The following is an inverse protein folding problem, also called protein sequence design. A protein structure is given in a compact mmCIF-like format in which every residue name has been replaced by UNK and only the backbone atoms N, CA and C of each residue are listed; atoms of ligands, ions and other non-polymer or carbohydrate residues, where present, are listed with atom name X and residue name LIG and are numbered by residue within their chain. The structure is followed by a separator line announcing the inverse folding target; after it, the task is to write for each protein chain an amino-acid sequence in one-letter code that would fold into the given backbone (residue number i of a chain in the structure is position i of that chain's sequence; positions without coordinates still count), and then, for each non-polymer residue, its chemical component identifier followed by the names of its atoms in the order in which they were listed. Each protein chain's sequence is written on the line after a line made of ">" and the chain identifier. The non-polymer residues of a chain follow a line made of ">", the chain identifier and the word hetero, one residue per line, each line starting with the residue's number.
data_IF_440718106453
#
_entry.id   IF_440718106453
#
_cell.length_a   1.000
_cell.length_b   1.000
_cell.length_c   1.000
_cell.angle_alpha   90.00
_cell.angle_beta   90.00
_cell.angle_gamma   90.00
#
_symmetry.space_group_name_H-M   'P 1'
#
loop_
_entity.id
_entity.type
_entity.pdbx_description
1 polymer ?
2 non-polymer ?
3 water ?
#
# COMPACT_ATOMS: atom_id res chain seq x y z
N UNK A 1 3.42 29.45 22.65
CA UNK A 1 3.74 29.33 21.20
C UNK A 1 5.15 28.79 21.01
N UNK A 2 5.38 28.06 19.93
CA UNK A 2 6.66 27.38 19.80
C UNK A 2 6.87 26.82 18.40
N UNK A 3 8.06 27.05 17.82
CA UNK A 3 8.49 26.32 16.65
C UNK A 3 9.05 24.99 17.11
N UNK A 4 8.41 23.89 16.67
CA UNK A 4 8.86 22.56 17.06
C UNK A 4 9.79 21.97 16.02
N UNK A 5 9.37 21.94 14.77
CA UNK A 5 10.16 21.35 13.69
C UNK A 5 10.12 22.24 12.46
N UNK A 6 11.25 22.27 11.75
CA UNK A 6 11.36 22.98 10.48
C UNK A 6 12.32 22.20 9.60
N UNK A 7 11.86 21.79 8.42
CA UNK A 7 12.76 21.09 7.48
C UNK A 7 12.41 21.50 6.06
N UNK A 8 13.45 21.73 5.26
CA UNK A 8 13.28 21.85 3.81
C UNK A 8 13.83 20.59 3.17
N UNK A 9 13.01 19.95 2.35
CA UNK A 9 13.38 18.78 1.56
C UNK A 9 13.67 19.27 0.14
N UNK A 10 14.93 19.14 -0.31
CA UNK A 10 15.31 19.77 -1.56
C UNK A 10 14.62 19.15 -2.77
N UNK A 11 14.40 17.83 -2.74
CA UNK A 11 13.69 17.13 -3.81
C UNK A 11 12.99 15.90 -3.23
N UNK A 12 11.68 15.89 -3.31
CA UNK A 12 10.91 14.72 -2.88
C UNK A 12 11.16 13.50 -3.77
N UNK A 13 11.50 12.38 -3.13
CA UNK A 13 11.80 11.14 -3.83
C UNK A 13 10.50 10.40 -4.15
N UNK A 14 10.54 9.52 -5.16
CA UNK A 14 9.28 8.98 -5.70
C UNK A 14 8.44 8.16 -4.72
N UNK A 15 9.04 7.37 -3.82
CA UNK A 15 8.21 6.61 -2.90
C UNK A 15 7.58 7.52 -1.86
N UNK A 16 8.33 8.51 -1.36
CA UNK A 16 7.73 9.45 -0.41
C UNK A 16 6.61 10.25 -1.09
N UNK A 17 6.78 10.61 -2.37
CA UNK A 17 5.70 11.29 -3.10
C UNK A 17 4.47 10.39 -3.19
N UNK A 18 4.66 9.12 -3.56
CA UNK A 18 3.53 8.20 -3.68
C UNK A 18 2.82 8.06 -2.33
N UNK A 19 3.58 8.04 -1.24
CA UNK A 19 2.98 7.94 0.08
C UNK A 19 2.19 9.20 0.41
N UNK A 20 2.79 10.36 0.19
CA UNK A 20 2.09 11.61 0.48
C UNK A 20 0.85 11.76 -0.39
N UNK A 21 0.91 11.27 -1.64
CA UNK A 21 -0.26 11.29 -2.52
C UNK A 21 -1.38 10.44 -1.96
N UNK A 22 -1.03 9.43 -1.17
CA UNK A 22 -2.01 8.53 -0.60
C UNK A 22 -2.71 9.15 0.61
N UNK A 23 -1.96 9.86 1.46
CA UNK A 23 -2.46 10.29 2.77
C UNK A 23 -2.78 11.78 2.85
N UNK A 24 -2.34 12.58 1.90
CA UNK A 24 -2.47 14.03 2.04
C UNK A 24 -3.89 14.51 1.76
N UNK A 25 -4.23 15.64 2.36
CA UNK A 25 -5.59 16.18 2.31
C UNK A 25 -5.68 17.42 1.44
N UNK A 26 -4.56 17.88 0.90
CA UNK A 26 -4.52 19.12 0.15
C UNK A 26 -4.24 18.92 -1.32
N UNK A 27 -3.21 19.61 -1.79
CA UNK A 27 -2.79 19.62 -3.17
C UNK A 27 -1.63 18.66 -3.32
N UNK A 28 -1.72 17.77 -4.29
CA UNK A 28 -0.79 16.63 -4.34
C UNK A 28 0.62 17.04 -4.73
N UNK A 29 1.64 16.60 -4.00
CA UNK A 29 3.02 16.79 -4.47
C UNK A 29 3.33 15.87 -5.64
N UNK A 30 4.39 16.23 -6.37
CA UNK A 30 4.87 15.45 -7.50
C UNK A 30 6.37 15.16 -7.34
N UNK A 31 6.85 14.18 -8.11
CA UNK A 31 8.23 13.75 -7.98
C UNK A 31 9.20 14.89 -8.22
N UNK A 32 10.20 14.96 -7.36
CA UNK A 32 11.32 15.89 -7.42
C UNK A 32 10.96 17.31 -7.02
N UNK A 33 9.71 17.58 -6.62
CA UNK A 33 9.41 18.89 -6.08
C UNK A 33 10.13 19.10 -4.76
N UNK A 34 10.40 20.36 -4.45
CA UNK A 34 10.88 20.74 -3.13
C UNK A 34 9.69 20.87 -2.17
N UNK A 35 9.98 20.75 -0.87
CA UNK A 35 8.94 20.77 0.14
C UNK A 35 9.49 21.38 1.42
N UNK A 36 8.65 22.09 2.15
CA UNK A 36 9.01 22.57 3.48
C UNK A 36 7.91 22.13 4.45
N UNK A 37 8.32 21.65 5.62
CA UNK A 37 7.41 21.20 6.67
C UNK A 37 7.69 22.00 7.92
N UNK A 38 6.63 22.51 8.54
CA UNK A 38 6.73 23.34 9.74
C UNK A 38 5.73 22.81 10.76
N UNK A 39 6.20 22.53 11.98
CA UNK A 39 5.35 22.05 13.05
C UNK A 39 5.45 23.04 14.20
N UNK A 40 4.29 23.44 14.73
CA UNK A 40 4.22 24.42 15.81
C UNK A 40 3.23 24.00 16.88
N UNK A 41 3.31 24.70 18.00
CA UNK A 41 2.20 24.83 18.95
C UNK A 41 1.85 26.30 19.07
N UNK A 42 0.58 26.67 19.21
CA UNK A 42 -0.60 25.81 19.29
C UNK A 42 -1.10 25.39 17.92
N UNK A 43 -1.83 24.28 17.91
CA UNK A 43 -2.24 23.66 16.66
C UNK A 43 -2.93 24.60 15.68
N UNK A 44 -4.00 25.27 16.11
CA UNK A 44 -4.83 25.97 15.11
C UNK A 44 -4.08 27.14 14.49
N UNK A 45 -3.02 27.61 15.16
CA UNK A 45 -2.26 28.75 14.66
C UNK A 45 -1.47 28.42 13.41
N UNK A 46 -1.37 27.14 13.04
CA UNK A 46 -0.71 26.82 11.80
C UNK A 46 -1.42 27.48 10.62
N UNK A 47 -2.71 27.80 10.77
CA UNK A 47 -3.45 28.48 9.71
C UNK A 47 -2.86 29.84 9.39
N UNK A 48 -2.32 30.53 10.39
CA UNK A 48 -1.64 31.81 10.16
C UNK A 48 -0.41 31.63 9.28
N UNK A 49 0.35 30.57 9.51
CA UNK A 49 1.54 30.28 8.71
C UNK A 49 1.16 29.95 7.27
N UNK A 50 0.14 29.13 7.09
CA UNK A 50 -0.31 28.76 5.75
C UNK A 50 -0.70 29.99 4.96
N UNK A 51 -1.48 30.87 5.58
CA UNK A 51 -1.85 32.11 4.90
C UNK A 51 -0.61 32.93 4.52
N UNK A 52 0.36 33.08 5.44
CA UNK A 52 1.56 33.86 5.13
C UNK A 52 2.30 33.28 3.93
N UNK A 53 2.43 31.96 3.87
CA UNK A 53 3.16 31.31 2.80
C UNK A 53 2.44 31.45 1.47
N UNK A 54 1.12 31.28 1.46
CA UNK A 54 0.35 31.33 0.22
C UNK A 54 0.30 32.74 -0.34
N UNK A 55 0.27 33.74 0.51
CA UNK A 55 0.24 35.11 0.02
C UNK A 55 1.60 35.54 -0.50
N UNK A 56 2.67 34.85 -0.10
CA UNK A 56 4.03 35.27 -0.46
C UNK A 56 4.64 34.47 -1.61
N UNK A 57 4.14 33.28 -1.90
CA UNK A 57 4.77 32.36 -2.85
C UNK A 57 3.71 31.64 -3.67
N UNK A 58 4.18 30.87 -4.65
CA UNK A 58 3.35 29.99 -5.49
C UNK A 58 3.19 28.58 -4.92
N UNK A 59 3.77 28.32 -3.75
CA UNK A 59 3.75 26.98 -3.20
C UNK A 59 2.33 26.53 -2.93
N UNK A 60 2.13 25.22 -2.96
CA UNK A 60 0.81 24.66 -2.71
C UNK A 60 0.89 23.75 -1.50
N UNK A 61 -0.15 23.74 -0.66
CA UNK A 61 -0.09 22.95 0.57
C UNK A 61 -0.55 21.52 0.35
N UNK A 62 0.24 20.55 0.79
CA UNK A 62 -0.15 19.16 0.67
C UNK A 62 -0.81 18.64 1.92
N UNK A 63 -0.25 19.02 3.04
CA UNK A 63 -0.72 18.57 4.35
C UNK A 63 -0.96 19.80 5.20
N UNK A 64 -2.12 19.89 5.84
CA UNK A 64 -2.27 20.74 6.99
C UNK A 64 -2.96 19.90 8.04
N UNK A 65 -2.32 19.73 9.18
CA UNK A 65 -2.88 18.86 10.22
C UNK A 65 -2.95 19.66 11.51
N UNK A 66 -4.12 19.69 12.12
CA UNK A 66 -4.30 20.26 13.44
C UNK A 66 -4.70 19.10 14.32
N UNK A 67 -3.75 18.58 15.09
CA UNK A 67 -3.94 17.35 15.86
C UNK A 67 -4.17 17.71 17.33
N UNK A 68 -4.02 16.74 18.23
CA UNK A 68 -4.40 16.95 19.62
C UNK A 68 -3.82 18.24 20.18
N UNK A 69 -2.52 18.42 20.01
CA UNK A 69 -1.82 19.59 20.51
C UNK A 69 -1.16 20.44 19.45
N UNK A 70 -0.66 19.83 18.38
CA UNK A 70 0.26 20.53 17.49
C UNK A 70 -0.35 20.75 16.11
N UNK A 71 0.32 21.58 15.33
CA UNK A 71 -0.10 21.88 13.97
C UNK A 71 1.06 21.70 13.03
N UNK A 72 0.77 21.13 11.87
CA UNK A 72 1.76 20.84 10.84
C UNK A 72 1.27 21.40 9.51
N UNK A 73 2.16 22.08 8.79
CA UNK A 73 1.91 22.48 7.40
C UNK A 73 3.06 22.02 6.52
N UNK A 74 2.71 21.43 5.38
CA UNK A 74 3.68 21.09 4.34
C UNK A 74 3.30 21.83 3.07
N UNK A 75 4.28 22.52 2.48
CA UNK A 75 4.12 23.25 1.22
C UNK A 75 5.16 22.75 0.23
N UNK A 76 4.80 22.73 -1.06
CA UNK A 76 5.74 22.24 -2.09
C UNK A 76 5.64 23.08 -3.37
N UNK A 77 6.70 22.97 -4.18
CA UNK A 77 6.80 23.68 -5.46
C UNK A 77 7.91 23.02 -6.27
N UNK A 78 7.84 23.18 -7.60
CA UNK A 78 8.95 22.74 -8.43
C UNK A 78 10.25 23.42 -8.07
N UNK A 79 10.20 24.66 -7.56
CA UNK A 79 11.38 25.49 -7.34
C UNK A 79 11.77 25.51 -5.86
N UNK A 80 13.00 25.07 -5.57
CA UNK A 80 13.51 25.13 -4.21
C UNK A 80 13.47 26.55 -3.66
N UNK A 81 13.73 27.55 -4.51
CA UNK A 81 13.72 28.92 -4.03
C UNK A 81 12.35 29.37 -3.56
N UNK A 82 11.28 28.92 -4.23
CA UNK A 82 9.93 29.25 -3.78
C UNK A 82 9.65 28.59 -2.44
N UNK A 83 10.10 27.36 -2.28
CA UNK A 83 9.86 26.62 -1.04
C UNK A 83 10.62 27.24 0.11
N UNK A 84 11.89 27.62 -0.10
CA UNK A 84 12.61 28.32 0.97
C UNK A 84 11.97 29.67 1.26
N UNK A 85 11.42 30.34 0.25
CA UNK A 85 10.74 31.59 0.50
C UNK A 85 9.48 31.38 1.35
N UNK A 86 8.76 30.30 1.10
CA UNK A 86 7.58 29.97 1.89
C UNK A 86 7.99 29.68 3.34
N UNK A 87 9.02 28.86 3.51
CA UNK A 87 9.51 28.62 4.86
C UNK A 87 9.94 29.87 5.57
N UNK A 88 10.66 30.75 4.86
CA UNK A 88 11.11 32.00 5.47
C UNK A 88 9.92 32.89 5.87
N UNK A 89 8.88 32.95 5.02
CA UNK A 89 7.68 33.70 5.35
C UNK A 89 7.00 33.14 6.59
N UNK A 90 7.00 31.81 6.74
CA UNK A 90 6.38 31.22 7.93
C UNK A 90 7.22 31.48 9.17
N UNK A 91 8.53 31.33 9.06
CA UNK A 91 9.40 31.64 10.20
C UNK A 91 9.23 33.09 10.60
N UNK A 92 9.15 33.97 9.62
CA UNK A 92 9.00 35.38 9.94
C UNK A 92 7.71 35.65 10.68
N UNK A 93 6.61 35.02 10.28
CA UNK A 93 5.33 35.27 10.92
C UNK A 93 5.36 34.79 12.36
N UNK A 94 6.05 33.69 12.58
CA UNK A 94 6.16 33.10 13.90
C UNK A 94 7.09 33.90 14.80
N UNK A 95 8.02 34.66 14.23
CA UNK A 95 9.00 35.40 14.98
C UNK A 95 10.30 34.66 15.20
N UNK A 96 10.58 33.65 14.38
CA UNK A 96 11.63 32.68 14.64
C UNK A 96 12.68 32.68 13.54
N UNK A 97 13.83 32.10 13.88
CA UNK A 97 14.82 31.65 12.92
C UNK A 97 14.83 30.12 12.91
N UNK A 98 15.32 29.56 11.81
CA UNK A 98 15.36 28.11 11.65
C UNK A 98 15.92 27.45 12.91
N UNK A 99 17.02 27.99 13.47
CA UNK A 99 17.66 27.33 14.60
C UNK A 99 16.85 27.38 15.89
N UNK A 100 15.68 28.03 15.91
CA UNK A 100 14.81 28.03 17.09
C UNK A 100 13.93 26.79 17.16
N UNK A 101 13.97 25.96 16.13
CA UNK A 101 13.31 24.67 16.15
C UNK A 101 13.94 23.81 17.24
N UNK A 102 13.20 22.79 17.68
CA UNK A 102 13.79 21.76 18.53
C UNK A 102 14.75 20.90 17.73
N UNK A 103 15.94 20.65 18.27
CA UNK A 103 16.81 19.72 17.61
C UNK A 103 16.17 18.34 17.63
N UNK A 104 16.27 17.57 16.55
CA UNK A 104 15.65 16.24 16.54
C UNK A 104 16.26 15.34 17.60
N UNK A 105 15.41 14.58 18.26
CA UNK A 105 15.84 13.57 19.22
C UNK A 105 15.44 12.20 18.67
N UNK A 106 16.41 11.32 18.51
CA UNK A 106 16.13 9.92 18.16
C UNK A 106 15.69 9.24 19.45
N UNK A 107 14.40 8.90 19.52
CA UNK A 107 13.85 8.19 20.68
C UNK A 107 14.19 6.72 20.61
N UNK A 108 14.05 6.12 19.44
CA UNK A 108 14.37 4.72 19.22
C UNK A 108 14.71 4.48 17.76
N UNK A 109 15.70 3.62 17.50
CA UNK A 109 16.11 3.30 16.14
C UNK A 109 16.53 1.83 16.15
N UNK A 110 15.98 1.00 15.28
CA UNK A 110 16.40 -0.40 15.29
C UNK A 110 16.18 -1.03 13.93
N UNK A 111 17.11 -1.90 13.56
CA UNK A 111 16.97 -2.77 12.41
C UNK A 111 16.61 -4.17 12.90
N UNK A 112 15.55 -4.74 12.36
CA UNK A 112 15.13 -6.11 12.67
C UNK A 112 15.30 -6.92 11.39
N UNK A 113 16.24 -7.87 11.36
CA UNK A 113 16.46 -8.68 10.16
C UNK A 113 15.55 -9.92 10.16
N UNK A 114 15.26 -10.41 8.96
CA UNK A 114 14.55 -11.66 8.80
C UNK A 114 13.20 -11.68 9.49
N UNK A 115 12.35 -10.69 9.22
CA UNK A 115 11.11 -10.62 9.99
C UNK A 115 10.28 -11.88 9.79
N UNK A 116 9.67 -12.32 10.88
CA UNK A 116 8.70 -13.40 10.84
C UNK A 116 7.46 -13.02 10.02
N UNK A 117 6.88 -14.00 9.34
CA UNK A 117 5.70 -13.76 8.53
C UNK A 117 4.51 -13.22 9.32
N UNK A 118 4.44 -13.53 10.62
CA UNK A 118 3.35 -12.96 11.41
C UNK A 118 3.56 -11.48 11.65
N UNK A 119 4.80 -11.03 11.75
CA UNK A 119 5.07 -9.61 11.93
C UNK A 119 4.92 -8.87 10.61
N UNK A 120 5.31 -9.48 9.49
CA UNK A 120 5.02 -8.91 8.18
C UNK A 120 3.53 -8.61 8.04
N UNK A 121 2.70 -9.54 8.49
CA UNK A 121 1.25 -9.34 8.40
C UNK A 121 0.83 -8.10 9.19
N UNK A 122 1.36 -7.94 10.40
CA UNK A 122 0.96 -6.82 11.28
C UNK A 122 1.31 -5.50 10.61
N UNK A 123 2.51 -5.42 10.03
CA UNK A 123 2.95 -4.22 9.37
C UNK A 123 2.11 -3.94 8.12
N UNK A 124 1.82 -4.96 7.32
CA UNK A 124 1.01 -4.77 6.12
C UNK A 124 -0.37 -4.22 6.45
N UNK A 125 -0.98 -4.68 7.55
CA UNK A 125 -2.31 -4.24 7.93
C UNK A 125 -2.33 -2.77 8.33
N UNK A 126 -1.25 -2.29 8.95
CA UNK A 126 -1.14 -0.95 9.50
C UNK A 126 -0.71 0.11 8.49
N UNK A 127 0.08 -0.27 7.49
CA UNK A 127 0.81 0.72 6.70
C UNK A 127 -0.05 1.31 5.59
N UNK A 128 0.41 2.46 5.08
CA UNK A 128 -0.20 3.10 3.91
C UNK A 128 0.72 3.18 2.71
N UNK A 129 1.99 2.78 2.84
CA UNK A 129 2.93 2.75 1.74
C UNK A 129 3.01 1.41 1.05
N UNK A 130 4.22 0.95 0.76
CA UNK A 130 4.43 -0.36 0.15
C UNK A 130 4.22 -1.48 1.18
N UNK A 131 4.08 -2.69 0.65
CA UNK A 131 3.95 -3.89 1.46
C UNK A 131 5.31 -4.49 1.78
N UNK A 132 5.35 -5.34 2.81
CA UNK A 132 6.56 -6.07 3.20
C UNK A 132 6.24 -7.56 3.19
N UNK A 133 7.25 -8.36 2.88
CA UNK A 133 7.08 -9.80 2.81
C UNK A 133 7.93 -10.47 3.90
N UNK A 134 7.56 -11.72 4.21
CA UNK A 134 8.27 -12.47 5.23
C UNK A 134 9.75 -12.58 4.86
N UNK A 135 10.61 -12.48 5.87
CA UNK A 135 12.03 -12.63 5.71
C UNK A 135 12.77 -11.37 5.34
N UNK A 136 12.07 -10.29 5.02
CA UNK A 136 12.74 -9.03 4.72
C UNK A 136 13.23 -8.35 6.00
N UNK A 137 14.00 -7.30 5.84
CA UNK A 137 14.55 -6.54 6.95
C UNK A 137 13.68 -5.29 7.16
N UNK A 138 13.38 -5.01 8.43
CA UNK A 138 12.57 -3.87 8.84
C UNK A 138 13.42 -2.85 9.57
N UNK A 139 13.26 -1.57 9.22
CA UNK A 139 13.85 -0.47 10.00
C UNK A 139 12.72 0.29 10.65
N UNK A 140 12.84 0.55 11.96
CA UNK A 140 11.86 1.33 12.70
C UNK A 140 12.58 2.47 13.40
N UNK A 141 12.00 3.67 13.31
CA UNK A 141 12.56 4.86 13.90
C UNK A 141 11.44 5.67 14.54
N UNK A 142 11.69 6.16 15.76
CA UNK A 142 10.81 7.09 16.47
C UNK A 142 11.63 8.34 16.79
N UNK A 143 11.07 9.51 16.45
CA UNK A 143 11.77 10.78 16.59
C UNK A 143 10.87 11.76 17.33
N UNK A 144 11.50 12.72 18.01
CA UNK A 144 10.77 13.79 18.67
C UNK A 144 11.42 15.11 18.31
N UNK A 145 10.64 16.15 17.94
CA UNK A 145 9.23 16.14 17.63
C UNK A 145 8.94 15.38 16.33
N UNK A 146 7.65 15.20 16.06
CA UNK A 146 7.21 14.33 14.99
C UNK A 146 7.54 14.84 13.59
N UNK A 147 7.62 16.16 13.42
CA UNK A 147 7.73 16.75 12.10
C UNK A 147 9.00 16.41 11.34
N UNK A 148 10.00 15.85 12.02
CA UNK A 148 11.23 15.43 11.36
C UNK A 148 11.14 14.09 10.66
N UNK A 149 10.03 13.34 10.79
CA UNK A 149 10.01 12.02 10.19
C UNK A 149 10.10 12.08 8.66
N UNK A 150 9.49 13.10 8.02
CA UNK A 150 9.54 13.19 6.55
C UNK A 150 10.95 13.37 6.02
N UNK A 151 11.75 14.23 6.66
CA UNK A 151 13.15 14.38 6.25
C UNK A 151 13.88 13.05 6.34
N UNK A 152 13.67 12.33 7.44
CA UNK A 152 14.30 11.02 7.60
C UNK A 152 13.91 10.09 6.47
N UNK A 153 12.61 10.04 6.14
CA UNK A 153 12.13 9.19 5.04
C UNK A 153 12.80 9.56 3.73
N UNK A 154 12.87 10.87 3.42
CA UNK A 154 13.37 11.30 2.13
C UNK A 154 14.85 10.98 1.99
N UNK A 155 15.61 11.22 3.05
CA UNK A 155 17.05 10.95 3.00
C UNK A 155 17.33 9.46 2.96
N UNK A 156 16.53 8.65 3.65
CA UNK A 156 16.65 7.20 3.55
C UNK A 156 16.48 6.72 2.12
N UNK A 157 15.44 7.23 1.45
CA UNK A 157 15.14 6.78 0.08
C UNK A 157 16.22 7.21 -0.90
N UNK A 158 16.80 8.38 -0.70
CA UNK A 158 17.91 8.81 -1.54
C UNK A 158 19.09 7.85 -1.46
N UNK A 159 19.32 7.28 -0.28
CA UNK A 159 20.59 6.60 -0.03
C UNK A 159 20.60 5.16 -0.53
N UNK A 160 19.45 4.48 -0.64
CA UNK A 160 19.46 3.06 -0.95
C UNK A 160 18.09 2.67 -1.48
N UNK A 161 18.02 1.60 -2.30
CA UNK A 161 16.72 1.09 -2.76
C UNK A 161 16.04 0.31 -1.67
N UNK A 162 15.09 0.96 -1.01
CA UNK A 162 14.31 0.37 0.06
C UNK A 162 12.84 0.62 -0.26
N UNK A 163 11.97 0.07 0.58
CA UNK A 163 10.52 0.28 0.49
C UNK A 163 10.08 1.16 1.64
N UNK A 164 9.38 2.23 1.31
CA UNK A 164 8.74 3.06 2.32
C UNK A 164 7.40 2.41 2.71
N UNK A 165 7.33 1.93 3.95
CA UNK A 165 6.11 1.26 4.41
C UNK A 165 5.14 2.25 5.07
N UNK A 166 5.65 3.08 5.95
CA UNK A 166 4.79 4.01 6.69
C UNK A 166 5.67 5.14 7.23
N UNK A 167 5.19 6.38 7.14
CA UNK A 167 5.82 7.50 7.80
C UNK A 167 4.72 8.37 8.40
N UNK A 168 4.85 8.64 9.69
CA UNK A 168 3.90 9.45 10.45
C UNK A 168 4.66 10.68 10.90
N UNK A 169 4.32 11.82 10.34
CA UNK A 169 5.08 13.05 10.52
C UNK A 169 4.41 14.05 11.43
N UNK A 170 3.35 13.64 12.15
CA UNK A 170 2.69 14.47 13.15
C UNK A 170 2.25 13.59 14.32
N UNK A 171 2.02 14.21 15.47
CA UNK A 171 1.67 13.54 16.71
C UNK A 171 2.60 13.98 17.82
N UNK A 172 2.58 13.20 18.90
CA UNK A 172 3.55 13.40 19.96
C UNK A 172 4.93 12.97 19.51
N UNK A 173 5.00 11.98 18.63
CA UNK A 173 6.25 11.39 18.16
C UNK A 173 6.07 11.08 16.70
N UNK A 174 7.15 11.22 15.94
CA UNK A 174 7.18 10.86 14.53
C UNK A 174 7.76 9.46 14.37
N UNK A 175 7.25 8.74 13.37
CA UNK A 175 7.63 7.35 13.22
C UNK A 175 7.84 7.01 11.75
N UNK A 176 8.79 6.10 11.51
CA UNK A 176 9.19 5.69 10.16
C UNK A 176 9.37 4.18 10.16
N UNK A 177 8.81 3.52 9.15
CA UNK A 177 8.94 2.08 8.94
C UNK A 177 9.43 1.88 7.51
N UNK A 178 10.58 1.23 7.34
CA UNK A 178 11.11 0.89 6.02
C UNK A 178 11.32 -0.61 5.91
N UNK A 179 11.27 -1.15 4.69
CA UNK A 179 11.51 -2.56 4.48
C UNK A 179 12.43 -2.80 3.30
N UNK A 180 13.13 -3.93 3.32
CA UNK A 180 13.94 -4.27 2.17
C UNK A 180 15.03 -5.26 2.53
N UNK A 181 16.07 -5.24 1.72
CA UNK A 181 17.22 -6.09 2.00
C UNK A 181 18.08 -5.54 3.13
N UNK A 182 18.86 -6.42 3.76
CA UNK A 182 19.60 -6.04 4.96
C UNK A 182 20.62 -4.94 4.67
N UNK A 183 21.43 -5.10 3.62
CA UNK A 183 22.45 -4.08 3.35
C UNK A 183 21.82 -2.75 2.96
N UNK A 184 20.75 -2.81 2.17
CA UNK A 184 20.06 -1.60 1.74
C UNK A 184 19.45 -0.87 2.92
N UNK A 185 18.80 -1.61 3.82
CA UNK A 185 18.21 -0.99 4.99
C UNK A 185 19.29 -0.38 5.89
N UNK A 186 20.43 -1.04 6.03
CA UNK A 186 21.49 -0.47 6.86
C UNK A 186 21.96 0.86 6.33
N UNK A 187 22.06 1.00 5.00
CA UNK A 187 22.49 2.25 4.40
C UNK A 187 21.40 3.32 4.55
N UNK A 188 20.14 2.93 4.35
CA UNK A 188 19.05 3.88 4.49
C UNK A 188 18.97 4.41 5.92
N UNK A 189 19.13 3.53 6.90
CA UNK A 189 19.07 3.93 8.31
C UNK A 189 20.20 4.89 8.65
N UNK A 190 21.42 4.61 8.18
CA UNK A 190 22.52 5.55 8.39
C UNK A 190 22.19 6.92 7.83
N UNK A 191 21.55 6.96 6.66
CA UNK A 191 21.27 8.26 6.03
C UNK A 191 20.17 9.00 6.78
N UNK A 192 19.14 8.28 7.21
CA UNK A 192 18.07 8.89 8.00
C UNK A 192 18.62 9.48 9.28
N UNK A 193 19.38 8.69 10.02
CA UNK A 193 19.91 9.14 11.30
C UNK A 193 20.92 10.27 11.11
N UNK A 194 21.75 10.17 10.08
CA UNK A 194 22.71 11.24 9.83
C UNK A 194 22.03 12.56 9.49
N UNK A 195 20.94 12.50 8.73
CA UNK A 195 20.21 13.72 8.42
C UNK A 195 19.69 14.39 9.68
N UNK A 196 19.21 13.61 10.64
CA UNK A 196 18.65 14.18 11.85
C UNK A 196 19.75 14.72 12.76
N UNK A 197 20.89 14.02 12.80
CA UNK A 197 21.97 14.41 13.70
C UNK A 197 22.66 15.68 13.24
N UNK A 198 22.58 16.03 11.96
CA UNK A 198 23.22 17.22 11.46
C UNK A 198 22.44 18.50 11.60
N UNK A 199 21.19 18.44 12.10
CA UNK A 199 20.34 19.63 12.16
C UNK A 199 20.59 20.43 13.43
N UNK A 200 20.73 21.74 13.26
CA UNK A 200 20.78 22.65 14.38
C UNK A 200 19.42 22.75 15.06
N UNK A 201 19.44 23.20 16.30
CA UNK A 201 18.22 23.47 17.02
C UNK A 201 18.46 23.58 18.49
N UNK A 202 17.39 23.97 19.18
CA UNK A 202 17.37 24.02 20.64
C UNK A 202 17.58 22.64 21.24
N UNK A 203 18.29 22.60 22.35
CA UNK A 203 18.46 21.33 23.07
C UNK A 203 17.11 20.71 23.36
N UNK A 204 17.00 19.40 23.09
CA UNK A 204 15.71 18.69 23.15
C UNK A 204 15.90 17.33 23.80
N UNK A 205 16.08 17.35 25.10
CA UNK A 205 16.38 16.14 25.86
C UNK A 205 15.10 15.53 26.39
N UNK A 206 15.13 14.23 26.62
CA UNK A 206 13.98 13.52 27.12
C UNK A 206 13.85 13.65 28.63
N UNK B 1 -29.19 -22.32 -5.25
CA UNK B 1 -27.84 -21.69 -5.28
C UNK B 1 -27.18 -21.92 -6.63
N UNK B 2 -26.51 -20.89 -7.14
CA UNK B 2 -25.79 -20.95 -8.40
C UNK B 2 -24.30 -20.81 -8.15
N UNK B 3 -23.50 -21.72 -8.70
CA UNK B 3 -22.05 -21.61 -8.62
C UNK B 3 -21.57 -20.66 -9.71
N UNK B 4 -20.97 -19.54 -9.29
CA UNK B 4 -20.47 -18.56 -10.25
C UNK B 4 -18.97 -18.75 -10.54
N UNK B 5 -18.14 -18.88 -9.50
CA UNK B 5 -16.70 -19.01 -9.69
C UNK B 5 -16.17 -20.04 -8.72
N UNK B 6 -15.15 -20.78 -9.18
CA UNK B 6 -14.46 -21.77 -8.36
C UNK B 6 -13.02 -21.83 -8.82
N UNK B 7 -12.07 -21.60 -7.91
CA UNK B 7 -10.66 -21.68 -8.28
C UNK B 7 -9.87 -22.22 -7.10
N UNK B 8 -8.92 -23.10 -7.39
CA UNK B 8 -7.93 -23.56 -6.43
C UNK B 8 -6.59 -22.94 -6.80
N UNK B 9 -5.97 -22.24 -5.84
CA UNK B 9 -4.66 -21.65 -6.00
C UNK B 9 -3.65 -22.55 -5.28
N UNK B 10 -2.73 -23.15 -6.04
CA UNK B 10 -1.88 -24.18 -5.44
C UNK B 10 -0.93 -23.60 -4.40
N UNK B 11 -0.46 -22.37 -4.60
CA UNK B 11 0.45 -21.74 -3.65
C UNK B 11 0.29 -20.24 -3.77
N UNK B 12 -0.14 -19.60 -2.68
CA UNK B 12 -0.32 -18.15 -2.70
C UNK B 12 1.04 -17.45 -2.72
N UNK B 13 1.22 -16.55 -3.67
CA UNK B 13 2.46 -15.86 -3.83
C UNK B 13 2.58 -14.70 -2.83
N UNK B 14 3.80 -14.25 -2.54
CA UNK B 14 4.00 -13.35 -1.39
C UNK B 14 3.29 -12.00 -1.50
N UNK B 15 3.24 -11.37 -2.68
CA UNK B 15 2.53 -10.10 -2.77
C UNK B 15 1.03 -10.28 -2.63
N UNK B 16 0.47 -11.34 -3.22
CA UNK B 16 -0.96 -11.58 -3.01
C UNK B 16 -1.25 -11.86 -1.54
N UNK B 17 -0.36 -12.59 -0.87
CA UNK B 17 -0.55 -12.85 0.56
C UNK B 17 -0.55 -11.54 1.34
N UNK B 18 0.43 -10.67 1.06
CA UNK B 18 0.49 -9.39 1.77
C UNK B 18 -0.76 -8.56 1.53
N UNK B 19 -1.29 -8.58 0.30
CA UNK B 19 -2.52 -7.89 -0.02
C UNK B 19 -3.70 -8.47 0.73
N UNK B 20 -3.84 -9.80 0.69
CA UNK B 20 -4.94 -10.43 1.41
C UNK B 20 -4.84 -10.18 2.91
N UNK B 21 -3.62 -10.12 3.45
CA UNK B 21 -3.41 -9.80 4.85
C UNK B 21 -3.86 -8.40 5.19
N UNK B 22 -3.84 -7.51 4.22
CA UNK B 22 -4.28 -6.13 4.42
C UNK B 22 -5.80 -6.02 4.46
N UNK B 23 -6.51 -6.73 3.56
CA UNK B 23 -7.94 -6.49 3.35
C UNK B 23 -8.83 -7.58 3.94
N UNK B 24 -8.29 -8.73 4.35
CA UNK B 24 -9.13 -9.83 4.76
C UNK B 24 -9.71 -9.62 6.16
N UNK B 25 -10.86 -10.22 6.39
CA UNK B 25 -11.61 -10.07 7.63
C UNK B 25 -11.59 -11.30 8.50
N UNK B 26 -10.95 -12.38 8.06
CA UNK B 26 -10.97 -13.61 8.81
C UNK B 26 -9.59 -13.95 9.34
N UNK B 27 -9.14 -15.16 8.99
CA UNK B 27 -7.88 -15.72 9.47
C UNK B 27 -6.82 -15.55 8.39
N UNK B 28 -5.70 -15.02 8.75
CA UNK B 28 -4.74 -14.53 7.77
C UNK B 28 -4.06 -15.66 7.01
N UNK B 29 -3.99 -15.60 5.68
CA UNK B 29 -3.16 -16.55 4.93
C UNK B 29 -1.69 -16.23 5.10
N UNK B 30 -0.86 -17.24 4.80
CA UNK B 30 0.58 -17.14 4.86
C UNK B 30 1.19 -17.55 3.52
N UNK B 31 2.43 -17.14 3.31
CA UNK B 31 3.10 -17.36 2.03
C UNK B 31 3.15 -18.85 1.70
N UNK B 32 2.82 -19.15 0.45
CA UNK B 32 2.86 -20.49 -0.15
C UNK B 32 1.74 -21.41 0.31
N UNK B 33 0.77 -20.93 1.08
CA UNK B 33 -0.37 -21.77 1.39
C UNK B 33 -1.22 -21.98 0.15
N UNK B 34 -1.93 -23.11 0.11
CA UNK B 34 -2.95 -23.31 -0.90
C UNK B 34 -4.24 -22.61 -0.48
N UNK B 35 -5.07 -22.31 -1.47
CA UNK B 35 -6.30 -21.59 -1.22
C UNK B 35 -7.36 -22.03 -2.21
N UNK B 36 -8.62 -22.01 -1.79
CA UNK B 36 -9.76 -22.23 -2.68
C UNK B 36 -10.73 -21.06 -2.48
N UNK B 37 -11.23 -20.53 -3.60
CA UNK B 37 -12.21 -19.45 -3.62
C UNK B 37 -13.46 -19.91 -4.32
N UNK B 38 -14.61 -19.67 -3.71
CA UNK B 38 -15.92 -20.05 -4.25
C UNK B 38 -16.83 -18.83 -4.18
N UNK B 39 -17.43 -18.46 -5.31
CA UNK B 39 -18.41 -17.38 -5.39
C UNK B 39 -19.73 -17.97 -5.83
N UNK B 40 -20.81 -17.60 -5.14
CA UNK B 40 -22.15 -18.11 -5.41
C UNK B 40 -23.17 -16.99 -5.35
N UNK B 41 -24.38 -17.31 -5.82
CA UNK B 41 -25.61 -16.61 -5.53
C UNK B 41 -26.60 -17.60 -4.94
N UNK B 42 -27.43 -17.21 -3.97
CA UNK B 42 -27.54 -15.90 -3.33
C UNK B 42 -26.49 -15.69 -2.26
N UNK B 43 -26.19 -14.43 -1.98
CA UNK B 43 -25.09 -14.04 -1.12
C UNK B 43 -25.02 -14.73 0.23
N UNK B 44 -26.07 -14.64 1.06
CA UNK B 44 -25.91 -15.09 2.43
C UNK B 44 -25.73 -16.60 2.49
N UNK B 45 -26.12 -17.32 1.44
CA UNK B 45 -25.98 -18.77 1.46
C UNK B 45 -24.53 -19.23 1.43
N UNK B 46 -23.57 -18.34 1.13
CA UNK B 46 -22.19 -18.76 1.22
C UNK B 46 -21.86 -19.28 2.63
N UNK B 47 -22.60 -18.84 3.66
CA UNK B 47 -22.37 -19.35 5.02
C UNK B 47 -22.56 -20.85 5.11
N UNK B 48 -23.41 -21.44 4.26
CA UNK B 48 -23.58 -22.88 4.26
C UNK B 48 -22.33 -23.57 3.76
N UNK B 49 -21.67 -22.97 2.77
CA UNK B 49 -20.44 -23.56 2.24
C UNK B 49 -19.32 -23.45 3.24
N UNK B 50 -19.19 -22.30 3.88
CA UNK B 50 -18.17 -22.14 4.91
C UNK B 50 -18.34 -23.20 5.99
N UNK B 51 -19.57 -23.43 6.43
CA UNK B 51 -19.80 -24.44 7.47
C UNK B 51 -19.42 -25.84 6.96
N UNK B 52 -19.84 -26.17 5.74
CA UNK B 52 -19.46 -27.47 5.17
C UNK B 52 -17.95 -27.66 5.13
N UNK B 53 -17.21 -26.65 4.69
CA UNK B 53 -15.75 -26.78 4.57
C UNK B 53 -15.08 -26.90 5.93
N UNK B 54 -15.56 -26.15 6.91
CA UNK B 54 -14.94 -26.15 8.22
C UNK B 54 -15.19 -27.45 8.97
N UNK B 55 -16.36 -28.05 8.78
CA UNK B 55 -16.64 -29.30 9.47
C UNK B 55 -15.92 -30.47 8.82
N UNK B 56 -15.44 -30.29 7.58
CA UNK B 56 -14.79 -31.37 6.84
C UNK B 56 -13.27 -31.32 6.83
N UNK B 57 -12.68 -30.16 7.08
CA UNK B 57 -11.24 -29.97 6.89
C UNK B 57 -10.71 -29.06 7.98
N UNK B 58 -9.40 -28.87 8.01
CA UNK B 58 -8.77 -27.94 8.94
C UNK B 58 -8.43 -26.61 8.28
N UNK B 59 -8.97 -26.35 7.08
CA UNK B 59 -8.74 -25.07 6.43
C UNK B 59 -9.29 -23.93 7.27
N UNK B 60 -8.71 -22.75 7.09
CA UNK B 60 -9.19 -21.57 7.79
C UNK B 60 -9.67 -20.55 6.78
N UNK B 61 -10.69 -19.81 7.11
CA UNK B 61 -11.28 -18.87 6.16
C UNK B 61 -10.61 -17.52 6.25
N UNK B 62 -10.18 -16.99 5.12
CA UNK B 62 -9.53 -15.69 5.13
C UNK B 62 -10.50 -14.57 4.80
N UNK B 63 -11.38 -14.85 3.83
CA UNK B 63 -12.34 -13.89 3.31
C UNK B 63 -13.70 -14.54 3.33
N UNK B 64 -14.70 -13.87 3.88
CA UNK B 64 -16.08 -14.21 3.61
C UNK B 64 -16.79 -12.90 3.34
N UNK B 65 -17.33 -12.76 2.14
CA UNK B 65 -17.97 -11.52 1.73
C UNK B 65 -19.40 -11.82 1.32
N UNK B 66 -20.35 -11.10 1.89
CA UNK B 66 -21.73 -11.09 1.40
C UNK B 66 -21.99 -9.68 0.88
N UNK B 67 -21.97 -9.52 -0.46
CA UNK B 67 -22.10 -8.20 -1.05
C UNK B 67 -23.51 -8.00 -1.59
N UNK B 68 -23.69 -7.02 -2.49
CA UNK B 68 -25.03 -6.64 -2.92
C UNK B 68 -25.83 -7.86 -3.34
N UNK B 69 -25.25 -8.72 -4.17
CA UNK B 69 -25.94 -9.88 -4.68
C UNK B 69 -25.24 -11.19 -4.37
N UNK B 70 -23.91 -11.22 -4.38
CA UNK B 70 -23.16 -12.46 -4.38
C UNK B 70 -22.45 -12.69 -3.06
N UNK B 71 -21.99 -13.92 -2.90
CA UNK B 71 -21.21 -14.32 -1.74
C UNK B 71 -19.93 -15.01 -2.14
N UNK B 72 -18.86 -14.74 -1.39
CA UNK B 72 -17.53 -15.26 -1.68
C UNK B 72 -16.93 -15.82 -0.40
N UNK B 73 -16.35 -17.03 -0.50
CA UNK B 73 -15.59 -17.60 0.60
C UNK B 73 -14.22 -18.02 0.07
N UNK B 74 -13.18 -17.70 0.85
CA UNK B 74 -11.81 -18.13 0.59
C UNK B 74 -11.32 -18.90 1.79
N UNK B 75 -10.72 -20.07 1.55
CA UNK B 75 -10.18 -20.90 2.61
C UNK B 75 -8.80 -21.37 2.24
N UNK B 76 -7.93 -21.47 3.23
CA UNK B 76 -6.55 -21.81 2.96
C UNK B 76 -6.00 -22.76 4.01
N UNK B 77 -4.88 -23.38 3.64
CA UNK B 77 -4.17 -24.36 4.45
C UNK B 77 -2.80 -24.58 3.84
N UNK B 78 -1.86 -25.04 4.67
CA UNK B 78 -0.53 -25.39 4.16
C UNK B 78 -0.61 -26.49 3.10
N UNK B 79 -1.58 -27.39 3.23
CA UNK B 79 -1.62 -28.61 2.44
C UNK B 79 -2.71 -28.49 1.38
N UNK B 80 -2.31 -28.60 0.10
CA UNK B 80 -3.28 -28.55 -0.98
C UNK B 80 -4.35 -29.64 -0.83
N UNK B 81 -3.99 -30.77 -0.21
CA UNK B 81 -4.98 -31.80 -0.01
C UNK B 81 -6.15 -31.36 0.85
N UNK B 82 -5.87 -30.53 1.87
CA UNK B 82 -6.93 -29.99 2.70
C UNK B 82 -7.79 -28.97 1.94
N UNK B 83 -7.16 -28.12 1.13
CA UNK B 83 -7.90 -27.10 0.38
C UNK B 83 -8.77 -27.76 -0.68
N UNK B 84 -8.25 -28.78 -1.38
CA UNK B 84 -9.08 -29.48 -2.35
C UNK B 84 -10.22 -30.24 -1.67
N UNK B 85 -10.00 -30.80 -0.47
CA UNK B 85 -11.08 -31.44 0.26
C UNK B 85 -12.14 -30.40 0.67
N UNK B 86 -11.70 -29.19 1.00
CA UNK B 86 -12.67 -28.14 1.35
C UNK B 86 -13.49 -27.74 0.14
N UNK B 87 -12.84 -27.57 -1.02
CA UNK B 87 -13.58 -27.30 -2.23
C UNK B 87 -14.56 -28.40 -2.56
N UNK B 88 -14.12 -29.66 -2.43
CA UNK B 88 -15.01 -30.81 -2.64
C UNK B 88 -16.22 -30.76 -1.72
N UNK B 89 -16.01 -30.45 -0.44
CA UNK B 89 -17.13 -30.37 0.49
C UNK B 89 -18.10 -29.28 0.07
N UNK B 90 -17.57 -28.15 -0.43
CA UNK B 90 -18.47 -27.06 -0.83
C UNK B 90 -19.23 -27.42 -2.09
N UNK B 91 -18.56 -28.04 -3.07
CA UNK B 91 -19.22 -28.46 -4.29
C UNK B 91 -20.28 -29.51 -3.99
N UNK B 92 -19.96 -30.47 -3.11
CA UNK B 92 -20.94 -31.47 -2.74
C UNK B 92 -22.19 -30.84 -2.14
N UNK B 93 -22.01 -29.83 -1.28
CA UNK B 93 -23.15 -29.15 -0.67
C UNK B 93 -24.01 -28.47 -1.74
N UNK B 94 -23.37 -27.95 -2.79
CA UNK B 94 -24.07 -27.28 -3.88
C UNK B 94 -24.76 -28.27 -4.82
N UNK B 95 -24.42 -29.55 -4.73
CA UNK B 95 -24.83 -30.49 -5.75
C UNK B 95 -24.19 -30.21 -7.07
N UNK B 96 -23.00 -29.61 -7.06
CA UNK B 96 -22.36 -29.12 -8.26
C UNK B 96 -21.04 -29.81 -8.50
N UNK B 97 -20.54 -29.60 -9.71
CA UNK B 97 -19.20 -29.97 -10.10
C UNK B 97 -18.45 -28.72 -10.53
N UNK B 98 -17.12 -28.83 -10.57
CA UNK B 98 -16.26 -27.69 -10.88
C UNK B 98 -16.69 -27.00 -12.17
N UNK B 99 -17.01 -27.77 -13.21
CA UNK B 99 -17.35 -27.18 -14.49
C UNK B 99 -18.73 -26.54 -14.52
N UNK B 100 -19.48 -26.58 -13.42
CA UNK B 100 -20.74 -25.86 -13.32
C UNK B 100 -20.53 -24.37 -13.04
N UNK B 101 -19.31 -23.96 -12.76
CA UNK B 101 -18.99 -22.56 -12.62
C UNK B 101 -19.14 -21.85 -13.97
N UNK B 102 -19.24 -20.52 -13.93
CA UNK B 102 -19.17 -19.76 -15.17
C UNK B 102 -17.75 -19.76 -15.70
N UNK B 103 -17.59 -19.94 -17.01
CA UNK B 103 -16.28 -19.75 -17.59
C UNK B 103 -15.88 -18.29 -17.41
N UNK B 104 -14.63 -18.01 -17.09
CA UNK B 104 -14.22 -16.59 -16.96
C UNK B 104 -14.36 -15.86 -18.28
N UNK B 105 -14.77 -14.59 -18.18
CA UNK B 105 -14.82 -13.69 -19.31
C UNK B 105 -13.97 -12.46 -19.04
N UNK B 106 -13.04 -12.18 -19.94
CA UNK B 106 -12.27 -10.95 -19.88
C UNK B 106 -13.13 -9.84 -20.47
N UNK B 107 -13.53 -8.90 -19.62
CA UNK B 107 -14.37 -7.79 -20.03
C UNK B 107 -13.53 -6.71 -20.66
N UNK B 108 -12.37 -6.44 -20.06
CA UNK B 108 -11.49 -5.37 -20.54
C UNK B 108 -10.09 -5.71 -20.07
N UNK B 109 -9.12 -5.41 -20.90
CA UNK B 109 -7.72 -5.70 -20.62
C UNK B 109 -6.86 -4.66 -21.34
N UNK B 110 -5.93 -4.03 -20.64
CA UNK B 110 -5.08 -3.06 -21.31
C UNK B 110 -3.77 -2.88 -20.56
N UNK B 111 -2.70 -2.72 -21.33
CA UNK B 111 -1.40 -2.30 -20.81
C UNK B 111 -1.21 -0.85 -21.20
N UNK B 112 -0.91 -0.01 -20.20
CA UNK B 112 -0.68 1.41 -20.40
C UNK B 112 0.76 1.68 -20.02
N UNK B 113 1.60 2.03 -21.00
CA UNK B 113 3.01 2.26 -20.72
C UNK B 113 3.27 3.71 -20.33
N UNK B 114 4.34 3.92 -19.57
CA UNK B 114 4.80 5.24 -19.22
C UNK B 114 3.75 6.10 -18.56
N UNK B 115 3.18 5.63 -17.45
CA UNK B 115 2.02 6.33 -16.93
C UNK B 115 2.42 7.74 -16.47
N UNK B 116 1.53 8.68 -16.74
CA UNK B 116 1.70 10.04 -16.30
C UNK B 116 1.64 10.12 -14.77
N UNK B 117 2.43 11.04 -14.19
CA UNK B 117 2.46 11.20 -12.73
C UNK B 117 1.12 11.57 -12.12
N UNK B 118 0.22 12.19 -12.88
CA UNK B 118 -1.10 12.46 -12.32
C UNK B 118 -1.93 11.19 -12.22
N UNK B 119 -1.72 10.24 -13.14
CA UNK B 119 -2.45 8.99 -13.08
C UNK B 119 -1.84 8.06 -12.02
N UNK B 120 -0.52 8.10 -11.80
CA UNK B 120 0.01 7.28 -10.71
C UNK B 120 -0.55 7.75 -9.38
N UNK B 121 -0.75 9.07 -9.22
CA UNK B 121 -1.39 9.59 -8.01
C UNK B 121 -2.77 8.98 -7.80
N UNK B 122 -3.59 8.95 -8.86
CA UNK B 122 -4.94 8.42 -8.71
C UNK B 122 -4.92 6.97 -8.27
N UNK B 123 -4.01 6.19 -8.85
CA UNK B 123 -3.88 4.77 -8.51
C UNK B 123 -3.41 4.61 -7.06
N UNK B 124 -2.40 5.38 -6.67
CA UNK B 124 -1.88 5.29 -5.30
C UNK B 124 -2.96 5.60 -4.28
N UNK B 125 -3.82 6.58 -4.56
CA UNK B 125 -4.88 6.95 -3.62
C UNK B 125 -5.90 5.84 -3.42
N UNK B 126 -6.18 5.07 -4.47
CA UNK B 126 -7.22 4.06 -4.53
C UNK B 126 -6.77 2.70 -3.98
N UNK B 127 -5.50 2.34 -4.19
CA UNK B 127 -5.07 0.95 -4.05
C UNK B 127 -4.83 0.57 -2.58
N UNK B 128 -4.78 -0.74 -2.35
CA UNK B 128 -4.43 -1.28 -1.04
C UNK B 128 -3.16 -2.12 -1.07
N UNK B 129 -2.56 -2.34 -2.22
CA UNK B 129 -1.31 -3.08 -2.32
C UNK B 129 -0.11 -2.17 -2.39
N UNK B 130 0.82 -2.45 -3.31
CA UNK B 130 2.02 -1.63 -3.44
C UNK B 130 1.69 -0.33 -4.15
N UNK B 131 2.62 0.62 -4.06
CA UNK B 131 2.47 1.91 -4.73
C UNK B 131 3.06 1.83 -6.13
N UNK B 132 2.68 2.81 -6.98
CA UNK B 132 3.20 2.92 -8.35
C UNK B 132 3.82 4.30 -8.50
N UNK B 133 4.86 4.39 -9.32
CA UNK B 133 5.55 5.67 -9.54
C UNK B 133 5.39 6.11 -10.98
N UNK B 134 5.61 7.40 -11.20
CA UNK B 134 5.44 7.97 -12.53
C UNK B 134 6.37 7.26 -13.51
N UNK B 135 5.86 7.01 -14.71
CA UNK B 135 6.64 6.42 -15.78
C UNK B 135 6.62 4.92 -15.82
N UNK B 136 6.10 4.26 -14.78
CA UNK B 136 5.97 2.81 -14.82
C UNK B 136 4.82 2.39 -15.73
N UNK B 137 4.77 1.08 -16.01
CA UNK B 137 3.71 0.49 -16.82
C UNK B 137 2.61 -0.06 -15.92
N UNK B 138 1.37 0.14 -16.34
CA UNK B 138 0.16 -0.26 -15.63
C UNK B 138 -0.57 -1.31 -16.46
N UNK B 139 -0.99 -2.40 -15.82
CA UNK B 139 -1.90 -3.38 -16.42
C UNK B 139 -3.22 -3.30 -15.68
N UNK B 140 -4.32 -3.21 -16.41
CA UNK B 140 -5.66 -3.21 -15.86
C UNK B 140 -6.46 -4.31 -16.52
N UNK B 141 -7.21 -5.06 -15.72
CA UNK B 141 -8.00 -6.18 -16.17
C UNK B 141 -9.34 -6.16 -15.44
N UNK B 142 -10.41 -6.36 -16.19
CA UNK B 142 -11.74 -6.53 -15.61
C UNK B 142 -12.31 -7.87 -16.08
N UNK B 143 -12.79 -8.68 -15.15
CA UNK B 143 -13.23 -10.03 -15.43
C UNK B 143 -14.63 -10.26 -14.88
N UNK B 144 -15.33 -11.23 -15.47
CA UNK B 144 -16.62 -11.61 -15.02
C UNK B 144 -16.72 -13.13 -15.00
N UNK B 145 -17.25 -13.76 -13.93
CA UNK B 145 -17.62 -13.14 -12.64
C UNK B 145 -16.38 -12.70 -11.86
N UNK B 146 -16.62 -11.96 -10.77
CA UNK B 146 -15.53 -11.31 -10.05
C UNK B 146 -14.56 -12.29 -9.40
N UNK B 147 -15.04 -13.48 -9.02
CA UNK B 147 -14.25 -14.39 -8.19
C UNK B 147 -12.95 -14.87 -8.82
N UNK B 148 -12.76 -14.69 -10.12
CA UNK B 148 -11.56 -15.14 -10.81
C UNK B 148 -10.41 -14.14 -10.73
N UNK B 149 -10.60 -12.97 -10.13
CA UNK B 149 -9.51 -11.99 -10.11
C UNK B 149 -8.31 -12.50 -9.29
N UNK B 150 -8.56 -13.25 -8.20
CA UNK B 150 -7.46 -13.73 -7.37
C UNK B 150 -6.57 -14.71 -8.13
N UNK B 151 -7.17 -15.63 -8.88
CA UNK B 151 -6.37 -16.51 -9.73
C UNK B 151 -5.51 -15.71 -10.71
N UNK B 152 -6.10 -14.71 -11.35
CA UNK B 152 -5.34 -13.89 -12.29
C UNK B 152 -4.16 -13.22 -11.58
N UNK B 153 -4.39 -12.69 -10.39
CA UNK B 153 -3.30 -12.03 -9.66
C UNK B 153 -2.19 -13.01 -9.32
N UNK B 154 -2.56 -14.20 -8.83
CA UNK B 154 -1.55 -15.16 -8.38
C UNK B 154 -0.71 -15.65 -9.56
N UNK B 155 -1.37 -15.92 -10.70
CA UNK B 155 -0.65 -16.37 -11.88
C UNK B 155 0.22 -15.26 -12.48
N UNK B 156 -0.27 -14.02 -12.46
CA UNK B 156 0.56 -12.90 -12.85
C UNK B 156 1.85 -12.85 -12.05
N UNK B 157 1.72 -12.97 -10.72
CA UNK B 157 2.88 -12.81 -9.85
C UNK B 157 3.88 -13.93 -10.05
N UNK B 158 3.41 -15.15 -10.32
CA UNK B 158 4.29 -16.28 -10.62
C UNK B 158 5.12 -15.99 -11.86
N UNK B 159 4.54 -15.32 -12.84
CA UNK B 159 5.12 -15.24 -14.18
C UNK B 159 6.23 -14.21 -14.31
N UNK B 160 6.21 -13.14 -13.52
CA UNK B 160 7.16 -12.06 -13.74
C UNK B 160 7.22 -11.22 -12.48
N UNK B 161 8.33 -10.51 -12.27
CA UNK B 161 8.43 -9.59 -11.13
C UNK B 161 7.69 -8.31 -11.42
N UNK B 162 6.51 -8.19 -10.83
CA UNK B 162 5.63 -7.04 -10.98
C UNK B 162 5.20 -6.60 -9.59
N UNK B 163 4.43 -5.53 -9.53
CA UNK B 163 3.85 -5.04 -8.28
C UNK B 163 2.34 -5.24 -8.32
N UNK B 164 1.80 -5.86 -7.29
CA UNK B 164 0.36 -5.99 -7.12
C UNK B 164 -0.14 -4.70 -6.49
N UNK B 165 -0.90 -3.93 -7.25
CA UNK B 165 -1.42 -2.66 -6.74
C UNK B 165 -2.78 -2.86 -6.08
N UNK B 166 -3.68 -3.56 -6.76
CA UNK B 166 -5.04 -3.74 -6.27
C UNK B 166 -5.67 -4.94 -6.94
N UNK B 167 -6.38 -5.74 -6.17
CA UNK B 167 -7.18 -6.82 -6.73
C UNK B 167 -8.52 -6.86 -5.99
N UNK B 168 -9.60 -6.81 -6.74
CA UNK B 168 -10.94 -6.83 -6.20
C UNK B 168 -11.61 -8.10 -6.70
N UNK B 169 -11.85 -9.05 -5.81
CA UNK B 169 -12.26 -10.38 -6.23
C UNK B 169 -13.73 -10.67 -5.90
N UNK B 170 -14.52 -9.62 -5.66
CA UNK B 170 -15.96 -9.74 -5.46
C UNK B 170 -16.61 -8.49 -6.02
N UNK B 171 -17.91 -8.60 -6.28
CA UNK B 171 -18.69 -7.55 -6.91
C UNK B 171 -19.37 -8.06 -8.15
N UNK B 172 -19.89 -7.13 -8.94
CA UNK B 172 -20.43 -7.49 -10.25
C UNK B 172 -19.31 -7.91 -11.19
N UNK B 173 -18.14 -7.31 -11.04
CA UNK B 173 -16.98 -7.57 -11.86
C UNK B 173 -15.75 -7.57 -10.98
N UNK B 174 -14.79 -8.39 -11.34
CA UNK B 174 -13.52 -8.46 -10.64
C UNK B 174 -12.50 -7.61 -11.39
N UNK B 175 -11.54 -7.08 -10.65
CA UNK B 175 -10.61 -6.12 -11.22
C UNK B 175 -9.21 -6.32 -10.66
N UNK B 176 -8.23 -6.07 -11.51
CA UNK B 176 -6.83 -6.26 -11.17
C UNK B 176 -6.02 -5.10 -11.75
N UNK B 177 -5.14 -4.55 -10.91
CA UNK B 177 -4.22 -3.49 -11.28
C UNK B 177 -2.81 -3.94 -10.91
N UNK B 178 -1.91 -3.98 -11.90
CA UNK B 178 -0.52 -4.30 -11.69
C UNK B 178 0.37 -3.18 -12.19
N UNK B 179 1.55 -3.04 -11.60
CA UNK B 179 2.53 -2.07 -12.04
C UNK B 179 3.92 -2.67 -12.14
N UNK B 180 4.74 -2.06 -13.00
CA UNK B 180 6.11 -2.54 -13.12
C UNK B 180 6.74 -2.11 -14.44
N UNK B 181 7.77 -2.87 -14.84
CA UNK B 181 8.40 -2.66 -16.14
C UNK B 181 7.55 -3.16 -17.29
N UNK B 182 7.80 -2.62 -18.48
CA UNK B 182 7.01 -2.94 -19.66
C UNK B 182 7.07 -4.43 -19.98
N UNK B 183 8.29 -4.98 -20.07
CA UNK B 183 8.42 -6.40 -20.44
C UNK B 183 7.83 -7.31 -19.36
N UNK B 184 8.06 -6.97 -18.10
CA UNK B 184 7.54 -7.79 -17.00
C UNK B 184 6.02 -7.75 -16.97
N UNK B 185 5.42 -6.57 -17.15
CA UNK B 185 3.96 -6.47 -17.17
C UNK B 185 3.38 -7.25 -18.34
N UNK B 186 4.01 -7.19 -19.52
CA UNK B 186 3.48 -7.93 -20.66
C UNK B 186 3.46 -9.43 -20.36
N UNK B 187 4.50 -9.93 -19.70
CA UNK B 187 4.54 -11.35 -19.36
C UNK B 187 3.50 -11.69 -18.30
N UNK B 188 3.36 -10.82 -17.30
CA UNK B 188 2.38 -11.07 -16.25
C UNK B 188 0.96 -11.09 -16.81
N UNK B 189 0.64 -10.16 -17.73
CA UNK B 189 -0.68 -10.12 -18.34
C UNK B 189 -0.93 -11.36 -19.18
N UNK B 190 0.08 -11.78 -19.95
CA UNK B 190 0.01 -13.02 -20.71
C UNK B 190 -0.38 -14.18 -19.81
N UNK B 191 0.33 -14.34 -18.69
CA UNK B 191 0.06 -15.44 -17.76
C UNK B 191 -1.33 -15.32 -17.12
N UNK B 192 -1.74 -14.11 -16.74
CA UNK B 192 -3.04 -13.95 -16.08
C UNK B 192 -4.19 -14.33 -17.01
N UNK B 193 -4.16 -13.82 -18.24
CA UNK B 193 -5.25 -14.13 -19.17
C UNK B 193 -5.17 -15.57 -19.65
N UNK B 194 -3.97 -16.12 -19.80
CA UNK B 194 -3.83 -17.52 -20.13
C UNK B 194 -4.45 -18.41 -19.09
N UNK B 195 -4.28 -18.08 -17.81
CA UNK B 195 -4.88 -18.89 -16.76
C UNK B 195 -6.39 -18.87 -16.86
N UNK B 196 -6.97 -17.71 -17.16
CA UNK B 196 -8.42 -17.59 -17.24
C UNK B 196 -8.97 -18.30 -18.46
N UNK B 197 -8.22 -18.25 -19.56
CA UNK B 197 -8.69 -18.88 -20.80
C UNK B 197 -8.73 -20.40 -20.69
N UNK B 198 -7.90 -20.98 -19.84
CA UNK B 198 -7.83 -22.42 -19.72
C UNK B 198 -8.86 -23.07 -18.84
N UNK B 199 -9.78 -22.32 -18.23
CA UNK B 199 -10.71 -22.88 -17.27
C UNK B 199 -11.99 -23.36 -17.95
N UNK B 200 -12.42 -24.55 -17.57
CA UNK B 200 -13.73 -25.05 -17.98
C UNK B 200 -14.85 -24.26 -17.30
N UNK B 201 -16.04 -24.35 -17.86
CA UNK B 201 -17.21 -23.77 -17.23
C UNK B 201 -18.30 -23.47 -18.24
N UNK B 202 -19.45 -23.08 -17.69
CA UNK B 202 -20.60 -22.73 -18.52
C UNK B 202 -20.29 -21.53 -19.40
N UNK B 203 -20.93 -21.52 -20.57
CA UNK B 203 -20.78 -20.39 -21.48
C UNK B 203 -21.15 -19.10 -20.77
N UNK B 204 -20.31 -18.09 -20.93
CA UNK B 204 -20.46 -16.83 -20.23
C UNK B 204 -19.98 -15.70 -21.14
N UNK B 205 -20.67 -15.52 -22.27
CA UNK B 205 -20.30 -14.54 -23.28
C UNK B 205 -20.78 -13.13 -22.94
N UNK B 206 -21.75 -13.01 -22.04
CA UNK B 206 -22.29 -11.71 -21.70
C UNK B 206 -22.95 -11.01 -22.87
X LIG C 1 -3.65 -0.06 2.60
X LIG C 1 -4.56 -0.57 3.53
X LIG C 1 -3.82 1.47 2.78
X LIG C 1 -5.15 1.83 2.89
X LIG C 1 -3.15 2.17 1.58
X LIG C 1 -3.52 3.50 1.75
X LIG C 1 -3.84 -0.32 1.68
X LIG C 1 -2.74 -0.33 2.78
X LIG C 1 -5.24 -0.06 3.52
X LIG C 1 -3.41 1.76 3.61
X LIG C 1 -5.20 2.66 2.70
X LIG C 1 -2.20 2.02 1.59
X LIG C 1 -3.47 1.79 0.75
X LIG C 1 -3.94 3.73 1.05
#
# INVERSE_FOLDING_TARGET
>A
MELRAYTVLDALQPQLVAFLQTVSTGFMPMEQQASVLVEIAPGIAVNQLTDAALKATRCQPGLQIVERAYGLIEMHDDDQGQVRAAGDAMLAHLGAREADRLAPRVVSSQIITGIDGHQSQLINRMRHGDMIQAGQTLYILEVHPAGYAALAANEAEKAAPIKLLEVVTFGAFGRLWLGGGEAEIAEAARAAEGALAGLSGRDNRG
>B
MELRAYTVLDALQPQLVAFLQTVSTGFMPMEQQASVLVEIAPGIAVNQLTDAALKATRCQPGLQIVERAYGLIEMHDDDQGQVRAAGDAMLAHLGAREADRLAPRVVSSQIITGIDGHQSQLINRMRHGDMIQAGQTLYILEVHPAGYAALAANEAEKAAPIKLLEVVTFGAFGRLWLGGGEAEIAEAARAAEGALAGLSGRDNRG
>C hetero
1 GOL C1 O1 C2 O2 C3 O3 H11 H12 HO1 H2 HO2 H31 H32 HO3
#
